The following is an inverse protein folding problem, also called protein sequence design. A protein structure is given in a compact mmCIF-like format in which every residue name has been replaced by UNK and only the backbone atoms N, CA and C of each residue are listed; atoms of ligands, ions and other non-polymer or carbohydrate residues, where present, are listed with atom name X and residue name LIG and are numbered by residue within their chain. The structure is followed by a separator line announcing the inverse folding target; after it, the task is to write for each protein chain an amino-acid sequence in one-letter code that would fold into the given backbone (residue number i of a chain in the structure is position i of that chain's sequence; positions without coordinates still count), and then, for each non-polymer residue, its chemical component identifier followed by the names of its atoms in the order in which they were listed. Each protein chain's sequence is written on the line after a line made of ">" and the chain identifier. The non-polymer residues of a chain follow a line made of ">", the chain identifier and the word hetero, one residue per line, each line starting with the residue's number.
data_IF_143914509224
#
_entry.id   IF_143914509224
#
_cell.length_a   1.000
_cell.length_b   1.000
_cell.length_c   1.000
_cell.angle_alpha   90.00
_cell.angle_beta   90.00
_cell.angle_gamma   90.00
#
_symmetry.space_group_name_H-M   'P 1'
#
loop_
_entity.id
_entity.type
_entity.pdbx_description
1 polymer ?
#
# COMPACT_ATOMS: atom_id res chain seq x y z
N UNK A 1 6.36 14.12 -2.30
CA UNK A 1 6.76 13.00 -2.67
C UNK A 1 7.53 11.97 -2.06
N UNK A 2 6.16 11.02 -1.18
CA UNK A 2 6.85 10.36 0.05
C UNK A 2 7.78 8.88 -0.42
N UNK A 3 7.71 9.11 -1.71
CA UNK A 3 8.36 7.59 -2.55
C UNK A 3 9.34 8.00 -3.41
N UNK A 4 9.24 9.24 -3.50
CA UNK A 4 9.78 9.31 -4.82
C UNK A 4 11.83 9.70 -4.96
N UNK A 5 12.05 9.30 -3.89
CA UNK A 5 13.44 9.18 -3.23
C UNK A 5 13.89 8.14 -3.34
N UNK A 6 12.84 6.63 -3.53
CA UNK A 6 13.23 5.35 -3.19
C UNK A 6 13.83 5.36 -4.58
N UNK A 7 15.28 4.06 -4.49
CA UNK A 7 15.57 3.69 -5.34
C UNK A 7 14.65 2.62 -6.55
N UNK A 8 14.63 2.53 -7.35
CA UNK A 8 13.85 2.41 -8.12
C UNK A 8 14.32 0.75 -9.16
N UNK A 9 15.68 1.50 -9.95
CA UNK A 9 16.34 0.23 -11.07
C UNK A 9 17.92 0.07 -10.41
N UNK A 10 18.07 1.19 -9.77
CA UNK A 10 19.59 1.40 -9.71
C UNK A 10 19.58 2.82 -8.65
N UNK A 11 20.55 2.52 -7.43
CA UNK A 11 20.73 2.72 -6.42
C UNK A 11 21.98 2.17 -4.96
N UNK A 12 22.02 2.61 -3.84
CA UNK A 12 22.20 2.05 -2.37
C UNK A 12 21.28 1.15 -1.98
N UNK A 13 21.97 0.04 -1.50
CA UNK A 13 21.61 -1.03 -0.08
C UNK A 13 21.65 -0.14 0.73
N UNK A 14 20.40 -1.08 1.77
CA UNK A 14 20.40 -0.36 3.44
C UNK A 14 21.56 -0.50 4.08
N UNK A 15 22.99 -1.02 3.70
CA UNK A 15 24.41 -0.64 4.31
C UNK A 15 25.14 -0.17 3.17
N UNK A 16 25.18 0.79 2.36
CA UNK A 16 25.76 1.51 1.37
C UNK A 16 26.61 2.59 1.75
N UNK A 17 27.76 2.99 2.15
CA UNK A 17 28.33 4.14 2.66
C UNK A 17 28.28 5.40 1.24
N UNK A 18 27.91 6.32 2.51
CA UNK A 18 27.92 7.55 1.57
C UNK A 18 29.20 7.86 0.86
N UNK A 19 29.71 8.00 -0.33
CA UNK A 19 31.01 8.48 -1.22
C UNK A 19 31.87 9.65 -0.36
N UNK A 20 32.70 9.47 0.21
CA UNK A 20 33.59 10.56 0.46
C UNK A 20 34.80 11.52 -0.55
N UNK A 21 34.81 12.67 -0.21
CA UNK A 21 35.68 13.24 -1.09
C UNK A 21 37.03 14.05 -0.03
N UNK A 22 38.12 13.93 -0.07
CA UNK A 22 39.05 14.96 0.78
C UNK A 22 38.73 16.14 0.24
N UNK A 23 38.83 17.31 0.72
CA UNK A 23 38.76 18.60 0.66
C UNK A 23 39.79 19.20 1.84
N UNK A 24 41.48 19.67 1.47
CA UNK A 24 41.95 20.10 1.96
C UNK A 24 42.53 18.95 3.18
N UNK A 25 42.12 19.22 4.12
CA UNK A 25 42.17 18.52 5.58
C UNK A 25 40.64 18.35 5.86
N UNK A 26 40.21 18.11 5.48
CA UNK A 26 38.29 17.56 5.96
C UNK A 26 37.66 16.39 5.11
N UNK A 27 37.64 15.44 5.38
CA UNK A 27 36.33 14.38 4.85
C UNK A 27 35.07 15.09 4.51
N UNK A 28 34.77 15.35 3.40
CA UNK A 28 33.41 15.50 3.08
C UNK A 28 32.60 14.50 2.35
N UNK A 29 30.98 14.66 2.51
CA UNK A 29 30.10 13.42 1.58
C UNK A 29 30.09 14.47 0.32
N UNK A 30 30.54 13.47 -0.25
CA UNK A 30 30.22 13.83 -1.84
C UNK A 30 28.75 14.06 -2.14
N UNK A 31 27.84 15.00 -2.63
CA UNK A 31 27.14 15.18 -3.12
C UNK A 31 26.82 16.11 -4.39
N UNK A 32 25.40 15.00 -5.39
CA UNK A 32 24.99 15.47 -6.34
C UNK A 32 23.64 15.74 -6.15
N UNK A 33 23.70 16.95 -7.44
CA UNK A 33 22.30 18.49 -6.98
C UNK A 33 21.54 17.22 -8.03
N UNK A 34 20.88 17.23 -7.17
CA UNK A 34 18.91 16.82 -7.52
C UNK A 34 18.39 17.79 -8.09
N UNK A 35 16.74 17.34 -8.21
CA UNK A 35 15.43 18.32 -8.61
C UNK A 35 15.35 19.42 -8.20
N UNK A 36 15.62 20.58 -8.98
CA UNK A 36 15.46 21.87 -9.13
C UNK A 36 14.36 22.19 -8.42
N UNK A 37 14.11 23.07 -6.68
CA UNK A 37 13.00 23.80 -6.21
C UNK A 37 12.56 24.94 -6.11
N UNK A 38 11.30 24.70 -7.22
CA UNK A 38 10.63 25.92 -8.25
C UNK A 38 9.36 26.93 -6.92
N UNK A 39 9.81 28.16 -6.94
CA UNK A 39 8.80 29.15 -6.62
C UNK A 39 8.31 30.00 -7.54
N UNK A 40 7.10 30.32 -7.20
CA UNK A 40 6.30 30.91 -8.04
C UNK A 40 6.62 32.48 -7.43
N UNK A 41 6.63 33.22 -8.54
CA UNK A 41 6.84 34.92 -8.70
C UNK A 41 5.16 35.44 -8.10
N UNK A 42 5.43 36.39 -7.29
CA UNK A 42 4.20 37.04 -7.24
C UNK A 42 4.00 38.09 -8.17
N UNK A 43 2.71 37.96 -8.56
CA UNK A 43 1.69 38.56 -10.07
C UNK A 43 1.82 39.72 -9.30
N UNK A 44 1.97 40.98 -10.27
CA UNK A 44 1.03 41.82 -10.18
C UNK A 44 0.07 42.74 -10.36
N UNK A 45 -0.32 41.69 -11.61
CA UNK A 45 -1.78 41.79 -12.44
C UNK A 45 -2.23 39.85 -12.14
N UNK A 46 -3.75 39.70 -12.20
CA UNK A 46 -4.38 38.70 -12.81
C UNK A 46 -4.15 38.12 -14.23
N UNK A 47 -3.69 38.37 -14.94
CA UNK A 47 -3.27 38.49 -16.68
C UNK A 47 -1.78 38.28 -16.70
N UNK A 48 -1.09 38.24 -15.75
CA UNK A 48 0.55 37.88 -15.71
C UNK A 48 0.10 36.44 -15.93
N UNK A 49 1.90 36.21 -16.95
CA UNK A 49 1.43 34.40 -16.84
C UNK A 49 2.19 34.38 -15.80
N UNK A 50 2.05 33.40 -14.83
CA UNK A 50 2.81 32.48 -14.13
C UNK A 50 4.63 32.29 -14.57
N UNK A 51 4.91 32.61 -13.60
CA UNK A 51 6.75 32.61 -13.88
C UNK A 51 7.40 31.59 -12.46
N UNK A 52 7.94 30.76 -12.70
CA UNK A 52 8.80 30.49 -11.63
C UNK A 52 10.05 30.69 -11.74
N UNK A 53 10.91 30.66 -10.07
CA UNK A 53 12.32 30.36 -10.27
C UNK A 53 13.30 29.33 -9.59
N UNK A 54 14.26 28.70 -9.57
CA UNK A 54 14.78 28.32 -8.27
C UNK A 54 15.05 28.92 -7.39
N UNK A 55 15.01 28.30 -6.08
CA UNK A 55 14.82 28.63 -5.31
C UNK A 55 16.51 27.76 -4.38
N UNK A 56 16.27 26.51 -4.81
CA UNK A 56 17.40 25.30 -4.20
C UNK A 56 16.90 24.36 -5.51
N UNK A 57 18.22 23.39 -4.95
CA UNK A 57 18.47 21.82 -5.28
C UNK A 57 17.99 21.12 -4.40
N UNK A 58 17.59 20.05 -4.74
CA UNK A 58 17.30 18.65 -3.36
C UNK A 58 18.38 18.16 -3.64
N UNK A 59 19.55 18.44 -3.25
CA UNK A 59 20.82 17.50 -3.42
C UNK A 59 20.85 16.46 -2.37
N UNK A 60 21.35 15.28 -3.16
CA UNK A 60 21.83 13.89 -2.52
C UNK A 60 22.78 13.29 -2.68
N UNK A 61 23.11 12.64 -1.70
CA UNK A 61 23.99 11.89 -1.06
C UNK A 61 24.62 10.86 -2.20
N UNK A 62 25.65 10.69 -2.73
CA UNK A 62 26.11 9.84 -3.80
C UNK A 62 26.73 8.76 -3.17
N UNK A 63 26.25 7.54 -3.06
CA UNK A 63 26.84 6.36 -2.15
C UNK A 63 27.89 5.34 -3.28
N UNK A 64 29.08 5.10 -2.22
CA UNK A 64 30.07 4.02 -2.95
C UNK A 64 29.73 2.93 -3.32
N UNK A 65 28.60 2.26 -3.02
CA UNK A 65 28.12 1.23 -3.57
C UNK A 65 26.61 1.32 -3.76
N UNK A 66 26.43 0.92 -5.54
CA UNK A 66 24.70 0.99 -5.28
C UNK A 66 24.70 -0.47 -6.24
N UNK A 67 24.02 -0.78 -6.34
CA UNK A 67 23.63 -2.33 -7.23
C UNK A 67 22.13 -2.08 -8.01
N UNK A 68 22.09 -3.19 -9.38
CA UNK A 68 20.70 -3.18 -9.85
C UNK A 68 19.22 -3.65 -8.78
N UNK A 69 18.21 -3.04 -9.25
CA UNK A 69 17.43 -3.83 -8.57
C UNK A 69 17.30 -3.75 -6.85
N UNK A 70 17.84 -2.47 -6.29
CA UNK A 70 18.03 -2.48 -4.98
C UNK A 70 16.17 -2.42 -4.23
N UNK A 71 16.20 -3.66 -3.36
CA UNK A 71 15.33 -3.65 -2.37
C UNK A 71 15.56 -3.42 -1.07
N UNK A 72 16.53 -4.00 -0.87
CA UNK A 72 16.46 -3.53 0.50
C UNK A 72 17.33 -2.63 0.80
N UNK A 73 16.99 -0.57 0.50
CA UNK A 73 17.82 0.11 0.75
C UNK A 73 17.55 1.34 2.00
N UNK A 74 16.53 1.18 2.67
CA UNK A 74 16.63 1.85 4.05
C UNK A 74 17.17 1.28 4.97
N UNK A 75 18.04 2.20 5.07
CA UNK A 75 19.38 1.53 6.48
C UNK A 75 18.68 2.24 7.59
N UNK A 76 18.00 2.83 8.17
CA UNK A 76 17.04 2.60 9.14
C UNK A 76 16.29 1.67 9.38
N UNK A 77 15.93 0.65 8.43
CA UNK A 77 15.25 -0.56 8.43
C UNK A 77 16.12 -1.82 8.75
N UNK A 78 17.29 -1.45 8.95
CA UNK A 78 18.42 -3.06 8.88
C UNK A 78 18.09 -3.71 9.21
N UNK A 79 17.97 -3.63 10.85
CA UNK A 79 17.19 -4.89 11.54
C UNK A 79 16.19 -5.49 11.16
N UNK A 80 15.20 -4.97 10.44
CA UNK A 80 13.60 -5.69 10.01
C UNK A 80 14.12 -5.81 8.86
N UNK A 81 15.33 -6.05 7.67
CA UNK A 81 15.74 -7.04 6.82
C UNK A 81 16.50 -8.04 6.84
N UNK A 82 17.25 -7.86 8.46
CA UNK A 82 17.59 -8.98 8.64
C UNK A 82 17.00 -10.23 9.22
N UNK A 83 16.04 -9.64 10.33
CA UNK A 83 14.81 -10.47 10.54
C UNK A 83 14.00 -11.22 9.87
N UNK A 84 13.68 -10.56 8.91
CA UNK A 84 12.92 -10.90 7.85
C UNK A 84 13.56 -12.18 6.78
N UNK A 85 14.45 -11.88 6.62
CA UNK A 85 15.34 -12.36 6.25
C UNK A 85 15.94 -14.14 6.43
N UNK A 86 16.34 -13.86 7.99
CA UNK A 86 16.81 -14.89 8.79
C UNK A 86 18.21 -14.15 8.68
N UNK A 87 18.86 -13.40 8.35
CA UNK A 87 20.25 -13.04 8.06
C UNK A 87 20.54 -12.81 6.67
N UNK A 88 21.32 -11.38 6.68
CA UNK A 88 21.86 -11.49 4.94
C UNK A 88 23.35 -11.34 4.96
N UNK A 89 23.74 -12.63 4.60
CA UNK A 89 25.50 -12.42 4.68
C UNK A 89 26.31 -12.00 4.15
N UNK A 90 25.84 -11.48 2.57
CA UNK A 90 26.07 -9.83 1.55
C UNK A 90 27.80 -10.46 1.29
N UNK A 91 28.05 -9.37 0.07
CA UNK A 91 29.33 -9.56 -0.25
C UNK A 91 30.34 -8.77 0.43
N UNK A 92 31.49 -9.13 0.74
CA UNK A 92 32.69 -8.07 1.41
C UNK A 92 33.54 -6.93 0.67
N UNK A 93 32.84 -5.65 0.26
CA UNK A 93 33.54 -4.81 -0.31
C UNK A 93 34.37 -3.85 0.58
N UNK A 94 35.51 -3.55 0.27
CA UNK A 94 35.82 -2.67 0.68
C UNK A 94 36.12 -0.96 0.41
N UNK A 95 35.45 -0.40 1.40
CA UNK A 95 35.31 0.96 1.28
C UNK A 95 36.27 2.13 2.49
N UNK A 96 36.77 3.26 1.50
CA UNK A 96 37.85 4.07 2.21
C UNK A 96 36.99 5.03 2.25
N UNK A 97 37.21 4.86 3.41
CA UNK A 97 36.86 6.66 4.76
C UNK A 97 37.78 7.14 4.92
N UNK A 98 38.00 8.11 4.10
CA UNK A 98 39.19 9.18 3.88
C UNK A 98 40.19 8.35 4.42
N UNK A 99 41.02 7.46 4.02
CA UNK A 99 42.23 6.70 4.14
C UNK A 99 42.45 6.00 5.30
N UNK A 100 41.23 5.74 5.80
CA UNK A 100 40.97 4.18 6.54
C UNK A 100 39.96 3.39 6.09
N UNK A 101 40.71 2.34 5.70
CA UNK A 101 39.55 1.33 4.55
C UNK A 101 39.38 0.26 5.77
N UNK A 102 38.07 0.41 5.75
CA UNK A 102 36.71 0.00 6.38
C UNK A 102 36.15 -1.67 5.10
N UNK A 103 35.70 -2.75 5.69
CA UNK A 103 34.92 -3.58 5.02
C UNK A 103 33.88 -3.53 5.64
N UNK A 104 33.00 -3.44 4.67
CA UNK A 104 31.55 -3.71 4.58
C UNK A 104 30.55 -4.51 3.56
N UNK A 105 29.60 -5.06 4.39
CA UNK A 105 28.68 -6.55 4.22
C UNK A 105 27.52 -5.77 3.25
N UNK A 106 28.15 -6.03 1.38
CA UNK A 106 26.38 -5.12 0.81
C UNK A 106 25.65 -6.47 0.43
N UNK A 107 24.08 -6.44 0.46
CA UNK A 107 23.46 -7.68 0.07
C UNK A 107 23.91 -7.23 -1.51
N UNK A 108 23.96 -9.23 -1.75
CA UNK A 108 23.83 -9.81 -2.62
C UNK A 108 22.47 -9.61 -3.71
N UNK A 109 22.57 -9.70 -5.32
CA UNK A 109 21.74 -9.76 -5.83
C UNK A 109 20.72 -11.04 -5.46
N UNK A 110 20.91 -12.15 -5.27
CA UNK A 110 20.11 -13.00 -5.31
C UNK A 110 18.97 -12.64 -3.69
N UNK A 111 19.91 -12.26 -2.84
CA UNK A 111 18.89 -12.05 -1.18
C UNK A 111 18.02 -10.56 -1.45
N UNK A 112 18.61 -9.84 -2.71
CA UNK A 112 17.82 -8.74 -2.66
C UNK A 112 16.52 -9.07 -3.46
N UNK A 113 16.41 -10.24 -4.30
CA UNK A 113 15.67 -10.52 -5.16
C UNK A 113 14.59 -11.94 -4.16
N UNK A 114 15.50 -12.37 -3.69
CA UNK A 114 14.72 -13.03 -2.42
C UNK A 114 13.31 -12.26 -1.29
N UNK A 115 14.47 -11.17 -0.98
CA UNK A 115 13.32 -10.34 -0.76
C UNK A 115 12.34 -9.54 -0.99
N UNK A 116 12.46 -9.68 -2.31
CA UNK A 116 11.51 -9.14 -3.31
C UNK A 116 10.49 -9.48 -3.12
N UNK A 117 10.30 -11.28 -3.57
CA UNK A 117 10.09 -12.25 -3.55
C UNK A 117 9.11 -12.54 -2.41
N UNK A 118 9.96 -12.60 -1.16
CA UNK A 118 8.92 -13.22 0.29
C UNK A 118 8.70 -12.29 0.65
N UNK A 119 8.88 -10.64 0.84
CA UNK A 119 8.49 -9.69 1.58
C UNK A 119 7.07 -8.91 0.24
N UNK A 120 7.65 -8.34 -0.62
CA UNK A 120 7.18 -7.53 -1.64
C UNK A 120 6.38 -8.25 -2.48
N UNK A 121 6.79 -9.40 -2.83
CA UNK A 121 5.61 -9.70 -3.73
C UNK A 121 4.61 -11.23 -3.09
N UNK A 122 5.15 -11.20 -2.11
CA UNK A 122 4.63 -12.39 -1.39
C UNK A 122 3.86 -11.83 -0.10
N UNK A 123 4.30 -11.68 0.82
CA UNK A 123 3.50 -10.90 1.87
C UNK A 123 2.88 -9.67 2.29
N UNK A 124 3.47 -8.87 1.41
CA UNK A 124 2.44 -7.18 1.07
C UNK A 124 1.40 -7.27 -0.27
N UNK A 125 2.02 -8.36 -0.95
CA UNK A 125 0.80 -8.49 -2.51
C UNK A 125 0.01 -9.64 -2.58
N UNK A 126 0.55 -10.92 -2.39
CA UNK A 126 0.00 -12.13 -3.06
C UNK A 126 -1.04 -12.46 -1.31
N UNK A 127 -0.72 -11.86 0.09
CA UNK A 127 -1.95 -12.03 0.76
C UNK A 127 -2.72 -11.38 1.08
N UNK A 128 -2.79 -10.24 1.03
CA UNK A 128 -3.79 -8.97 0.49
C UNK A 128 -4.86 -9.07 -1.18
N UNK A 129 -4.28 -9.81 -1.93
CA UNK A 129 -5.06 -10.70 -3.03
C UNK A 129 -5.39 -11.46 -2.57
N UNK A 130 -5.17 -13.17 -2.13
CA UNK A 130 -5.79 -14.05 -0.85
C UNK A 130 -6.69 -13.45 -0.28
N UNK A 131 -6.77 -12.44 0.70
CA UNK A 131 -7.92 -12.13 1.67
C UNK A 131 -8.76 -11.95 1.23
N UNK A 132 -9.09 -11.49 -0.20
CA UNK A 132 -10.41 -10.95 -1.16
C UNK A 132 -10.85 -11.94 -1.98
N UNK A 133 -10.16 -13.28 -1.92
CA UNK A 133 -10.39 -14.14 -3.12
C UNK A 133 -10.17 -15.80 -2.68
N UNK A 134 -9.82 -15.92 -1.50
CA UNK A 134 -9.64 -16.76 -0.10
C UNK A 134 -10.32 -17.03 0.84
N UNK A 135 -9.75 -15.64 1.40
CA UNK A 135 -9.67 -15.90 2.56
C UNK A 135 -9.48 -14.59 3.87
N UNK A 136 -9.59 -14.58 5.12
CA UNK A 136 -8.90 -13.83 5.71
C UNK A 136 -8.78 -14.63 7.31
N UNK A 137 -7.79 -14.30 8.11
CA UNK A 137 -7.63 -15.31 9.11
C UNK A 137 -8.13 -14.53 10.27
N UNK A 138 -7.45 -13.32 10.14
CA UNK A 138 -7.92 -12.45 11.37
C UNK A 138 -7.69 -10.72 10.70
N UNK A 139 -8.14 -9.40 11.34
CA UNK A 139 -7.39 -8.43 10.82
C UNK A 139 -6.18 -7.71 12.01
N UNK A 140 -5.94 -8.36 12.57
CA UNK A 140 -4.49 -8.02 13.68
C UNK A 140 -3.09 -8.07 12.51
N UNK A 141 -2.86 -6.78 12.42
CA UNK A 141 -1.44 -6.52 11.96
C UNK A 141 -0.35 -7.60 11.93
N UNK A 142 -0.34 -8.36 11.06
CA UNK A 142 0.88 -9.40 10.97
C UNK A 142 2.32 -8.64 10.88
N UNK A 143 3.08 -9.52 10.71
CA UNK A 143 4.52 -9.21 10.64
C UNK A 143 4.94 -10.48 10.51
N UNK A 144 4.48 -11.43 9.61
CA UNK A 144 4.89 -12.55 9.34
C UNK A 144 4.41 -13.83 10.07
N UNK A 145 4.16 -13.29 11.23
CA UNK A 145 3.60 -14.37 12.16
C UNK A 145 2.24 -15.95 11.61
N UNK A 146 2.64 -16.81 12.28
CA UNK A 146 1.26 -17.73 11.89
C UNK A 146 0.04 -17.16 12.36
N UNK A 147 -0.49 -16.17 13.28
CA UNK A 147 -1.43 -16.25 14.13
C UNK A 147 -2.28 -15.14 13.74
N UNK A 148 -1.01 -14.07 12.53
CA UNK A 148 -1.71 -12.76 12.49
C UNK A 148 -1.80 -12.36 11.20
N UNK A 149 -3.05 -12.03 10.52
CA UNK A 149 -3.49 -11.37 9.79
C UNK A 149 -2.78 -12.14 8.31
N UNK A 150 -2.88 -13.62 8.42
CA UNK A 150 -2.80 -14.62 7.19
C UNK A 150 -4.14 -14.59 5.97
N UNK A 151 -3.66 -15.03 5.18
CA UNK A 151 -4.94 -16.11 4.01
C UNK A 151 -4.78 -17.19 4.27
N UNK A 152 -6.21 -17.65 4.53
CA UNK A 152 -6.81 -18.88 4.77
C UNK A 152 -7.40 -19.17 3.44
N UNK A 153 -7.74 -20.31 3.10
CA UNK A 153 -8.71 -21.54 2.46
C UNK A 153 -10.10 -21.63 2.86
N UNK A 154 -10.23 -21.55 3.90
CA UNK A 154 -11.49 -22.26 4.99
C UNK A 154 -11.62 -23.75 5.23
N UNK A 155 -10.17 -24.37 4.35
CA UNK A 155 -10.52 -26.22 4.22
C UNK A 155 -9.47 -26.54 5.69
N UNK A 156 -9.74 -27.14 6.48
CA UNK A 156 -8.37 -27.17 7.61
C UNK A 156 -7.75 -27.97 7.18
N UNK A 157 -7.81 -28.94 6.34
CA UNK A 157 -6.37 -29.64 5.99
C UNK A 157 -5.44 -28.77 5.20
N UNK A 158 -6.00 -27.85 4.55
CA UNK A 158 -4.96 -27.26 3.80
C UNK A 158 -4.25 -25.91 4.78
N UNK A 159 -5.00 -25.01 5.62
CA UNK A 159 -4.84 -24.15 6.45
C UNK A 159 -4.00 -24.69 7.49
N UNK A 160 -4.52 -25.91 8.17
CA UNK A 160 -3.57 -26.58 9.45
C UNK A 160 -2.03 -26.78 8.76
N UNK A 161 -1.91 -27.27 6.93
CA UNK A 161 -0.58 -27.26 7.03
C UNK A 161 0.60 -26.06 6.57
N UNK A 162 -0.29 -24.80 6.46
CA UNK A 162 0.37 -23.75 6.00
C UNK A 162 0.47 -22.94 7.12
N UNK A 163 -0.21 -22.76 8.39
CA UNK A 163 -0.40 -21.86 9.55
C UNK A 163 -0.33 -22.82 10.67
N UNK A 164 -0.50 -24.03 10.68
CA UNK A 164 -0.21 -24.78 11.89
C UNK A 164 -1.90 -24.89 12.39
N UNK A 165 -2.32 -26.13 13.76
CA UNK A 165 -3.84 -26.20 13.29
C UNK A 165 -4.33 -24.99 14.00
N UNK A 166 -5.30 -24.48 13.60
CA UNK A 166 -5.62 -23.38 13.46
C UNK A 166 -7.15 -23.41 14.50
N UNK A 167 -7.22 -24.44 15.40
CA UNK A 167 -8.43 -24.86 16.39
C UNK A 167 -7.36 -24.54 17.96
N UNK A 168 -6.54 -24.55 17.28
CA UNK A 168 -5.25 -23.60 18.78
C UNK A 168 -4.92 -22.28 19.15
N UNK A 169 -5.58 -21.27 18.38
CA UNK A 169 -5.64 -19.97 18.12
C UNK A 169 -6.53 -19.37 19.67
N UNK A 170 -6.51 -18.36 20.11
CA UNK A 170 -6.82 -17.84 21.33
C UNK A 170 -8.12 -17.89 20.87
N UNK A 171 -8.93 -17.59 21.51
CA UNK A 171 -10.54 -17.22 21.02
C UNK A 171 -10.76 -15.81 20.45
N UNK A 172 -10.18 -14.67 20.96
CA UNK A 172 -10.10 -13.49 20.88
C UNK A 172 -9.46 -13.03 19.37
N UNK A 173 -8.56 -14.01 18.72
CA UNK A 173 -8.26 -14.48 17.27
C UNK A 173 -9.14 -15.34 16.63
N UNK A 174 -9.61 -16.20 16.65
CA UNK A 174 -10.63 -17.15 16.13
C UNK A 174 -11.94 -16.14 15.83
N UNK A 175 -12.76 -15.41 16.65
CA UNK A 175 -14.13 -14.88 17.05
C UNK A 175 -13.54 -13.52 16.84
N UNK A 176 -12.75 -12.79 15.78
CA UNK A 176 -12.06 -11.53 15.43
C UNK A 176 -12.83 -11.84 13.90
N UNK A 177 -13.74 -10.82 14.23
CA UNK A 177 -14.56 -9.69 12.95
C UNK A 177 -13.93 -9.98 11.39
N UNK A 178 -12.89 -9.92 11.61
CA UNK A 178 -12.05 -10.04 10.54
C UNK A 178 -11.42 -11.32 9.74
N UNK A 179 -12.20 -12.61 10.60
CA UNK A 179 -12.18 -13.84 10.62
C UNK A 179 -13.00 -14.11 8.97
N UNK A 180 -12.54 -14.23 7.88
CA UNK A 180 -13.68 -14.53 6.60
C UNK A 180 -13.56 -15.42 6.09
N UNK A 181 -13.82 -16.59 4.94
CA UNK A 181 -13.92 -17.34 4.80
C UNK A 181 -14.49 -17.86 3.28
N UNK A 182 -13.69 -17.63 2.46
CA UNK A 182 -14.71 -17.87 0.81
C UNK A 182 -14.66 -19.00 0.06
N UNK A 183 -13.66 -20.37 0.55
CA UNK A 183 -13.47 -21.36 0.32
C UNK A 183 -12.75 -21.57 -1.72
N UNK A 184 -11.64 -20.58 -1.42
CA UNK A 184 -11.36 -19.87 -2.94
C UNK A 184 -12.67 -19.72 -3.71
N UNK A 185 -13.59 -19.98 -3.42
CA UNK A 185 -14.51 -19.44 -4.67
C UNK A 185 -14.42 -18.65 -5.57
N UNK A 186 -14.13 -17.30 -5.20
CA UNK A 186 -13.93 -16.23 -5.91
C UNK A 186 -12.70 -16.62 -6.74
N UNK A 187 -11.75 -16.98 -6.26
CA UNK A 187 -10.31 -17.35 -7.06
C UNK A 187 -10.38 -18.18 -7.99
N UNK A 188 -11.44 -19.10 -7.91
CA UNK A 188 -11.65 -20.02 -9.02
C UNK A 188 -12.40 -19.77 -10.18
N UNK A 189 -13.60 -19.11 -9.97
CA UNK A 189 -14.07 -18.19 -10.61
C UNK A 189 -13.39 -17.47 -11.61
N UNK A 190 -12.28 -16.48 -11.01
CA UNK A 190 -11.43 -15.76 -11.09
C UNK A 190 -10.76 -16.21 -12.86
N UNK A 191 -10.29 -16.98 -12.19
CA UNK A 191 -9.05 -18.14 -12.84
C UNK A 191 -9.84 -18.88 -14.09
N UNK A 192 -10.90 -19.20 -13.93
CA UNK A 192 -11.56 -19.72 -14.99
C UNK A 192 -12.15 -18.78 -16.52
N UNK A 193 -12.77 -17.44 -15.65
CA UNK A 193 -12.75 -16.24 -16.26
C UNK A 193 -11.41 -15.80 -17.25
N UNK A 194 -10.29 -15.54 -16.38
CA UNK A 194 -9.12 -15.69 -16.80
C UNK A 194 -8.43 -16.43 -18.00
N UNK A 195 -8.75 -17.58 -18.02
CA UNK A 195 -8.18 -18.73 -18.72
C UNK A 195 -9.04 -18.72 -19.94
N UNK A 196 -11.02 -18.56 -19.85
CA UNK A 196 -11.33 -18.67 -21.01
C UNK A 196 -11.52 -17.41 -21.67
N UNK A 197 -11.33 -16.30 -21.49
CA UNK A 197 -10.79 -14.85 -21.95
C UNK A 197 -9.76 -15.44 -22.65
N UNK A 198 -8.98 -15.54 -22.11
CA UNK A 198 -7.23 -15.99 -22.80
C UNK A 198 -7.03 -16.70 -24.11
N UNK A 199 -8.27 -17.84 -23.89
CA UNK A 199 -8.41 -18.77 -24.87
C UNK A 199 -9.18 -19.26 -26.01
N UNK A 200 -10.51 -18.32 -25.18
CA UNK A 200 -11.20 -17.72 -26.26
C UNK A 200 -11.52 -17.60 -27.72
N UNK A 201 -10.90 -16.48 -28.29
CA UNK A 201 -10.51 -16.26 -30.01
C UNK A 201 -9.53 -14.94 -29.61
N UNK A 202 -9.06 -14.42 -30.84
CA UNK A 202 -8.23 -13.25 -31.04
C UNK A 202 -9.06 -12.09 -30.09
N UNK A 203 -10.36 -11.85 -30.59
CA UNK A 203 -10.90 -10.78 -29.55
C UNK A 203 -10.77 -10.65 -28.28
N UNK A 204 -11.03 -12.22 -27.66
CA UNK A 204 -11.03 -12.54 -26.47
C UNK A 204 -9.62 -12.31 -25.72
N UNK A 205 -8.35 -12.55 -26.51
CA UNK A 205 -6.93 -12.60 -26.57
C UNK A 205 -6.47 -10.79 -26.31
N UNK A 206 -7.24 -9.90 -27.35
CA UNK A 206 -7.21 -8.75 -27.25
C UNK A 206 -7.83 -7.78 -25.91
N UNK A 207 -8.62 -8.56 -25.25
CA UNK A 207 -9.56 -8.31 -24.25
C UNK A 207 -8.44 -8.11 -23.14
N UNK A 208 -8.41 -9.54 -23.02
CA UNK A 208 -7.39 -10.21 -22.00
C UNK A 208 -5.91 -9.66 -21.54
N UNK A 209 -5.58 -9.00 -22.75
CA UNK A 209 -4.11 -8.03 -21.99
C UNK A 209 -4.87 -6.79 -21.94
N UNK A 210 -6.41 -6.13 -22.36
CA UNK A 210 -6.46 -5.04 -21.50
C UNK A 210 -6.37 -4.73 -20.03
N UNK A 211 -6.96 -6.21 -19.54
CA UNK A 211 -7.09 -6.44 -18.15
C UNK A 211 -5.96 -6.38 -17.80
N UNK A 212 -5.42 -7.96 -17.81
CA UNK A 212 -4.22 -7.99 -17.87
C UNK A 212 -2.93 -6.45 -17.26
N UNK A 213 -2.76 -5.66 -18.35
CA UNK A 213 -2.14 -4.79 -18.15
C UNK A 213 -2.67 -3.93 -16.83
N UNK A 214 -4.55 -3.59 -16.50
CA UNK A 214 -5.01 -2.84 -15.75
C UNK A 214 -4.47 -3.77 -14.46
N UNK A 215 -4.82 -5.05 -14.10
CA UNK A 215 -4.39 -5.87 -12.94
C UNK A 215 -3.16 -5.26 -12.71
N UNK A 216 -1.71 -5.51 -14.00
CA UNK A 216 -0.44 -5.39 -13.53
C UNK A 216 0.02 -4.30 -13.08
N UNK A 217 -0.42 -3.48 -13.95
CA UNK A 217 0.05 -1.93 -13.51
C UNK A 217 -0.29 -1.09 -11.84
N UNK A 218 -1.75 -1.79 -11.89
CA UNK A 218 -2.24 -1.28 -10.30
C UNK A 218 -1.39 -2.32 -9.23
N UNK A 219 -1.01 -3.11 -9.51
CA UNK A 219 -0.64 -4.55 -8.66
C UNK A 219 0.70 -4.64 -8.36
N UNK A 220 1.40 -5.29 -9.13
CA UNK A 220 2.94 -6.06 -9.28
C UNK A 220 4.11 -4.57 -9.47
N UNK A 221 2.77 -3.71 -10.60
CA UNK A 221 3.80 -2.37 -11.00
C UNK A 221 3.75 -1.50 -9.64
N UNK A 222 2.73 -1.06 -8.57
CA UNK A 222 2.84 -0.78 -7.63
C UNK A 222 3.79 -1.41 -6.30
N UNK A 223 3.53 -2.66 -6.18
CA UNK A 223 4.56 -3.09 -5.64
C UNK A 223 6.31 -2.77 -6.08
N UNK A 224 6.45 -2.70 -7.01
CA UNK A 224 7.77 -1.93 -7.29
C UNK A 224 7.87 -0.78 -7.23
N UNK A 225 6.74 -0.04 -7.48
CA UNK A 225 7.56 1.21 -7.48
C UNK A 225 7.47 2.02 -5.99
N UNK A 226 6.50 1.38 -5.22
CA UNK A 226 6.38 1.73 -3.98
C UNK A 226 7.76 1.11 -2.80
N UNK A 227 8.23 0.14 -3.23
CA UNK A 227 9.77 -0.52 -2.58
C UNK A 227 9.53 -0.24 -1.29
N UNK A 228 8.53 -0.99 -0.71
CA UNK A 228 7.94 -1.08 0.52
C UNK A 228 9.01 -1.36 1.69
N UNK A 229 9.69 -1.18 2.52
CA UNK A 229 10.58 -1.76 3.61
C UNK A 229 9.20 -2.84 4.58
N UNK A 230 10.14 -3.36 5.62
CA UNK A 230 9.23 -3.99 6.45
C UNK A 230 9.05 -3.51 7.43
N UNK A 231 8.28 -4.15 8.36
CA UNK A 231 7.66 -2.93 10.10
C UNK A 231 6.95 -1.92 9.11
N UNK A 232 6.16 -1.74 8.42
CA UNK A 232 5.08 -0.82 8.24
C UNK A 232 3.62 -0.66 8.89
N UNK A 233 3.68 1.05 9.62
CA UNK A 233 3.04 0.88 10.57
C UNK A 233 1.51 0.56 10.80
N UNK A 234 1.08 0.18 9.48
CA UNK A 234 -0.35 -0.45 9.08
C UNK A 234 -0.57 -1.25 7.88
N UNK A 235 -1.03 -2.15 8.16
CA UNK A 235 -2.00 -3.13 6.40
C UNK A 235 -1.92 -1.96 5.35
N UNK A 236 -1.40 -2.25 3.74
CA UNK A 236 -1.24 -1.04 2.94
C UNK A 236 -2.10 -1.76 1.82
N UNK A 237 -3.02 -2.84 1.68
CA UNK A 237 -3.81 -3.30 0.91
C UNK A 237 -4.62 -2.63 0.03
N UNK A 238 -5.21 -1.29 1.01
CA UNK A 238 -5.20 -0.80 -0.06
C UNK A 238 -4.89 0.03 -1.39
N UNK A 239 -3.22 0.06 -1.57
CA UNK A 239 -2.79 0.31 -1.93
C UNK A 239 -2.79 -0.22 -3.50
N UNK A 240 -3.13 -1.65 -3.17
CA UNK A 240 -3.68 -2.97 -4.73
C UNK A 240 -4.93 -2.69 -5.09
N UNK A 241 -5.77 -2.07 -4.68
CA UNK A 241 -7.39 -2.48 -4.65
C UNK A 241 -7.80 -2.46 -5.87
N UNK A 242 -6.26 -1.86 -7.03
CA UNK A 242 -7.09 -1.14 -8.41
C UNK A 242 -6.72 -3.15 -9.06
N UNK A 243 -5.80 -3.68 -8.75
CA UNK A 243 -5.59 -4.88 -9.01
C UNK A 243 -7.05 -6.10 -8.45
N UNK A 244 -7.30 -5.55 -7.63
CA UNK A 244 -8.63 -6.81 -7.05
C UNK A 244 -9.81 -6.52 -8.15
N UNK A 245 -9.95 -5.40 -7.68
CA UNK A 245 -11.09 -4.93 -9.25
C UNK A 245 -10.64 -5.31 -10.30
N UNK A 246 -9.96 -5.13 -11.01
CA UNK A 246 -8.59 -5.91 -12.73
C UNK A 246 -9.41 -7.35 -12.51
N UNK A 247 -8.90 -7.87 -11.39
CA UNK A 247 -9.00 -9.47 -10.88
C UNK A 247 -10.46 -9.68 -10.89
N UNK A 248 -11.64 -8.81 -10.39
CA UNK A 248 -12.95 -9.32 -10.21
C UNK A 248 -14.03 -9.02 -11.14
N UNK A 249 -13.49 -8.52 -12.85
CA UNK A 249 -13.48 -8.49 -13.81
C UNK A 249 -13.64 -10.40 -14.41
N UNK A 250 -12.53 -10.74 -14.47
CA UNK A 250 -12.28 -12.00 -14.29
C UNK A 250 -13.27 -13.11 -13.63
N UNK A 251 -13.24 -12.71 -12.38
CA UNK A 251 -14.19 -13.79 -11.27
C UNK A 251 -15.62 -13.88 -12.10
N UNK A 252 -16.29 -12.23 -12.46
CA UNK A 252 -17.53 -12.23 -13.60
C UNK A 252 -17.47 -12.84 -14.56
N UNK A 253 -16.51 -12.88 -15.23
CA UNK A 253 -16.46 -13.40 -16.66
C UNK A 253 -16.46 -15.12 -16.27
N UNK A 254 -16.51 -15.69 -15.43
CA UNK A 254 -16.11 -17.08 -14.75
C UNK A 254 -16.94 -17.36 -15.16
N UNK A 255 -18.37 -16.84 -14.67
CA UNK A 255 -20.01 -17.31 -14.87
C UNK A 255 -20.13 -17.20 -16.90
N UNK A 256 -19.49 -16.36 -17.40
CA UNK A 256 -19.27 -16.60 -18.83
C UNK A 256 -19.06 -17.92 -19.41
N UNK A 257 -17.58 -18.09 -18.79
CA UNK A 257 -16.74 -19.58 -19.06
C UNK A 257 -18.09 -20.86 -18.76
N UNK A 258 -18.21 -20.86 -17.77
CA UNK A 258 -18.85 -22.47 -17.20
C UNK A 258 -20.07 -22.36 -17.82
N UNK A 259 -20.98 -21.21 -18.57
CA UNK A 259 -22.46 -21.03 -19.21
C UNK A 259 -21.53 -21.50 -20.84
N UNK A 260 -20.99 -20.85 -21.29
CA UNK A 260 -19.95 -21.56 -22.41
C UNK A 260 -19.74 -23.14 -22.57
N UNK A 261 -18.65 -23.43 -21.56
CA UNK A 261 -18.88 -24.97 -21.22
C UNK A 261 -19.99 -26.19 -21.11
N UNK A 262 -20.52 -25.25 -20.80
CA UNK A 262 -21.79 -26.11 -20.38
C UNK A 262 -23.09 -25.80 -21.68
N UNK A 263 -22.87 -25.28 -22.57
CA UNK A 263 -23.91 -25.02 -23.86
C UNK A 263 -22.78 -26.00 -24.45
N UNK A 264 -21.95 -25.69 -24.93
CA UNK A 264 -20.72 -26.46 -25.61
C UNK A 264 -21.20 -28.51 -25.56
N UNK A 265 -20.62 -28.61 -23.91
CA UNK A 265 -20.95 -29.93 -23.89
C UNK A 265 -22.29 -30.45 -23.70
N UNK A 266 -23.19 -29.75 -23.44
CA UNK A 266 -24.78 -30.34 -23.59
C UNK A 266 -25.50 -29.77 -24.88
N UNK A 267 -24.37 -29.69 -25.91
CA UNK A 267 -25.19 -28.91 -27.70
C UNK A 267 -26.42 -28.02 -27.55
N UNK A 268 -26.67 -27.60 -26.47
CA UNK A 268 -27.76 -26.69 -26.48
C UNK A 268 -28.03 -25.45 -25.67
N UNK A 269 -27.53 -24.51 -26.53
CA UNK A 269 -28.18 -22.85 -25.69
C UNK A 269 -29.39 -22.84 -24.93
N UNK A 270 -29.49 -22.55 -23.85
CA UNK A 270 -30.98 -22.12 -22.92
C UNK A 270 -30.64 -20.89 -22.15
N UNK A 271 -31.59 -19.62 -22.29
CA UNK A 271 -31.77 -18.91 -21.66
C UNK A 271 -32.12 -19.05 -20.10
N UNK A 272 -32.98 -20.21 -19.97
CA UNK A 272 -32.93 -20.71 -18.66
C UNK A 272 -32.15 -21.33 -17.63
N UNK A 273 -31.16 -22.07 -18.45
CA UNK A 273 -29.66 -22.71 -18.07
C UNK A 273 -29.17 -21.62 -17.78
N UNK A 274 -28.66 -20.63 -18.32
CA UNK A 274 -27.74 -19.72 -18.40
C UNK A 274 -28.04 -18.76 -16.83
N UNK A 275 -29.45 -18.40 -16.98
CA UNK A 275 -30.07 -17.60 -15.62
C UNK A 275 -29.89 -18.63 -14.45
N UNK A 276 -30.23 -19.73 -14.31
CA UNK A 276 -29.85 -20.61 -13.57
C UNK A 276 -28.26 -20.84 -13.10
N UNK A 277 -27.91 -20.77 -13.98
CA UNK A 277 -25.78 -21.08 -13.56
C UNK A 277 -25.85 -19.71 -12.91
N UNK A 278 -26.31 -18.71 -13.57
CA UNK A 278 -26.13 -17.41 -12.92
C UNK A 278 -26.37 -17.19 -11.62
N UNK A 279 -27.61 -17.55 -11.30
CA UNK A 279 -28.36 -17.78 -10.12
C UNK A 279 -27.74 -18.20 -9.07
N UNK A 280 -27.03 -19.66 -9.58
CA UNK A 280 -26.21 -20.50 -8.46
C UNK A 280 -24.93 -19.59 -8.14
N UNK A 281 -24.20 -19.26 -9.25
CA UNK A 281 -22.56 -18.56 -9.27
C UNK A 281 -22.90 -17.08 -8.18
N UNK A 282 -24.42 -16.71 -8.13
CA UNK A 282 -24.72 -15.02 -7.49
C UNK A 282 -24.42 -15.85 -5.83
N UNK A 283 -24.63 -16.66 -5.61
CA UNK A 283 -24.43 -17.27 -3.96
C UNK A 283 -22.80 -16.94 -3.66
N UNK A 284 -22.29 -16.93 -3.95
CA UNK A 284 -20.47 -16.56 -3.98
C UNK A 284 -20.74 -15.25 -3.38
N UNK A 285 -20.49 -14.35 -4.50
CA UNK A 285 -20.89 -12.86 -3.82
C UNK A 285 -21.42 -12.91 -2.91
N UNK A 286 -22.94 -13.27 -2.47
CA UNK A 286 -23.64 -13.21 -1.17
C UNK A 286 -23.18 -13.83 0.01
N UNK A 287 -22.46 -14.82 0.05
CA UNK A 287 -21.58 -15.89 0.67
C UNK A 287 -20.32 -14.89 1.67
N UNK A 288 -19.81 -13.89 0.40
CA UNK A 288 -19.00 -13.39 0.83
C UNK A 288 -19.41 -11.98 1.17
N UNK A 289 -20.50 -11.57 0.90
CA UNK A 289 -20.85 -10.24 1.62
C UNK A 289 -21.35 -10.85 3.02
N UNK A 290 -22.18 -11.52 3.09
CA UNK A 290 -22.69 -12.14 4.59
C UNK A 290 -21.46 -12.32 5.76
N UNK A 291 -20.07 -12.61 5.41
CA UNK A 291 -19.31 -12.60 6.04
C UNK A 291 -18.08 -11.44 6.18
N UNK A 292 -18.53 -10.62 5.27
CA UNK A 292 -17.63 -9.32 5.48
C UNK A 292 -18.67 -8.26 5.86
N UNK A 293 -19.60 -8.52 6.35
CA UNK A 293 -20.83 -7.28 6.28
C UNK A 293 -20.87 -6.31 7.83
N UNK A 294 -20.06 -7.28 8.69
CA UNK A 294 -19.71 -6.73 9.78
C UNK A 294 -18.64 -5.85 10.11
N UNK A 295 -17.24 -6.67 9.46
CA UNK A 295 -15.81 -5.72 9.09
C UNK A 295 -16.46 -4.36 8.49
N UNK A 296 -16.95 -4.20 7.54
CA UNK A 296 -17.38 -3.35 6.94
C UNK A 296 -18.54 -2.27 7.72
N UNK A 297 -19.07 -2.30 7.99
CA UNK A 297 -19.85 -1.59 8.84
C UNK A 297 -19.78 -0.73 9.78
N UNK A 298 -19.30 0.39 9.40
CA UNK A 298 -19.10 1.63 9.83
C UNK A 298 -20.09 2.47 10.30
N UNK A 299 -21.56 2.19 10.43
CA UNK A 299 -22.70 2.85 11.23
C UNK A 299 -22.28 2.88 12.34
N UNK A 300 -22.72 3.66 13.16
CA UNK A 300 -22.73 4.08 14.96
C UNK A 300 -21.16 4.15 14.95
N UNK A 301 -19.89 3.93 14.43
CA UNK A 301 -18.88 4.37 14.50
C UNK A 301 -18.44 5.67 14.33
N UNK A 302 -18.78 6.83 15.71
CA UNK A 302 -18.48 7.86 16.03
C UNK A 302 -17.18 8.58 17.17
N UNK A 303 -16.37 7.24 17.18
CA UNK A 303 -15.50 8.00 18.12
C UNK A 303 -14.39 8.70 17.48
N UNK A 304 -14.33 9.26 16.33
CA UNK A 304 -13.37 10.08 15.92
C UNK A 304 -14.31 11.36 15.85
N UNK A 305 -15.34 11.11 15.23
CA UNK A 305 -16.10 13.07 15.68
C UNK A 305 -16.43 13.17 17.24
N UNK A 306 -16.46 12.50 17.93
CA UNK A 306 -16.95 12.17 19.01
C UNK A 306 -15.25 12.98 19.96
N UNK A 307 -14.48 12.13 19.21
CA UNK A 307 -13.02 12.92 20.02
C UNK A 307 -12.86 14.36 19.43
N UNK A 308 -13.08 14.62 18.27
CA UNK A 308 -12.83 16.26 17.71
C UNK A 308 -14.05 17.02 18.24
N UNK A 309 -15.11 16.54 18.63
CA UNK A 309 -16.43 17.34 19.36
C UNK A 309 -15.62 17.92 20.29
N UNK A 310 -14.97 16.35 21.38
CA UNK A 310 -14.73 17.09 23.13
C UNK A 310 -13.34 17.82 22.61
N UNK A 311 -12.85 17.81 21.70
CA UNK A 311 -11.19 19.19 21.59
C UNK A 311 -12.06 20.07 21.76
N UNK A 312 -13.01 20.50 20.11
CA UNK A 312 -13.61 21.89 20.14
C UNK A 312 -14.27 22.51 21.25
N UNK A 313 -14.87 21.39 21.74
CA UNK A 313 -15.92 22.17 22.71
C UNK A 313 -15.38 22.10 24.52
N UNK A 314 -13.90 21.84 24.22
CA UNK A 314 -13.22 22.37 25.35
C UNK A 314 -12.54 23.68 25.24
N UNK A 315 -13.09 24.21 24.13
CA UNK A 315 -11.80 25.45 24.02
C UNK A 315 -12.98 26.33 24.89
N UNK A 316 -12.16 27.79 24.94
CA UNK A 316 -12.97 28.55 25.96
C UNK A 316 -13.64 29.42 24.95
N UNK A 317 -15.20 29.60 25.38
CA UNK A 317 -16.58 29.77 24.52
C UNK A 317 -15.78 31.76 24.36
N UNK A 318 -16.85 32.14 23.27
CA UNK A 318 -16.65 33.87 23.24
C UNK A 318 -14.83 33.68 22.41
N UNK A 319 -14.06 32.93 22.51
CA UNK A 319 -12.91 33.40 22.02
C UNK A 319 -12.81 32.92 20.34
N UNK A 320 -11.41 33.34 20.16
CA UNK A 320 -11.04 32.85 18.50
C UNK A 320 -9.64 32.13 18.85
N UNK A 321 -9.71 31.19 19.57
CA UNK A 321 -8.45 30.14 20.01
C UNK A 321 -7.88 29.25 18.76
N UNK A 322 -6.47 29.27 18.82
CA UNK A 322 -6.06 28.26 17.61
C UNK A 322 -5.47 27.01 18.26
N UNK A 323 -5.86 25.91 17.78
CA UNK A 323 -4.97 24.34 17.92
C UNK A 323 -4.20 23.87 16.94
N UNK A 324 -3.48 23.79 17.72
CA UNK A 324 -2.38 22.72 16.66
C UNK A 324 -2.50 21.53 16.89
N UNK A 325 -2.33 21.00 16.30
CA UNK A 325 -2.55 19.34 16.01
C UNK A 325 -1.02 18.96 14.78
N UNK A 326 -1.01 18.03 15.48
CA UNK A 326 0.46 17.50 15.02
C UNK A 326 0.25 16.12 13.09
N UNK A 327 -0.69 15.63 13.15
CA UNK A 327 -0.81 15.05 12.00
C UNK A 327 -2.26 14.80 11.62
N UNK A 328 -2.79 14.29 10.53
CA UNK A 328 -3.95 13.93 9.97
C UNK A 328 -5.14 12.78 10.96
N UNK A 329 -4.73 12.66 12.00
CA UNK A 329 -5.50 11.53 12.76
C UNK A 329 -6.50 12.50 14.01
N UNK A 330 -5.38 13.44 13.97
CA UNK A 330 -5.85 14.36 15.25
C UNK A 330 -6.79 15.96 14.44
N UNK A 331 -6.04 15.99 13.36
CA UNK A 331 -6.80 17.50 12.61
C UNK A 331 -7.95 16.78 11.43
N UNK A 332 -8.06 15.87 10.81
CA UNK A 332 -9.25 15.70 10.16
C UNK A 332 -10.67 15.41 11.13
N UNK A 333 -10.38 14.39 12.36
CA UNK A 333 -11.45 14.63 13.21
C UNK A 333 -12.32 16.27 13.68
N UNK A 334 -10.93 17.37 13.62
CA UNK A 334 -11.47 18.71 14.15
C UNK A 334 -12.34 18.96 13.00
N UNK A 335 -11.77 18.71 11.81
CA UNK A 335 -12.37 19.92 10.05
C UNK A 335 -13.40 19.25 10.09
N UNK A 336 -13.27 18.12 10.05
CA UNK A 336 -14.93 17.05 10.10
C UNK A 336 -16.05 17.73 11.06
N UNK A 337 -15.27 18.12 12.47
CA UNK A 337 -16.62 18.52 13.10
C UNK A 337 -16.65 20.60 12.93
N UNK A 338 -16.03 20.79 12.51
CA UNK A 338 -16.14 21.72 11.96
C UNK A 338 -17.26 22.35 10.44
N UNK A 339 -16.77 21.63 10.26
CA UNK A 339 -17.26 22.23 8.51
C UNK A 339 -18.30 20.89 7.98
N UNK A 340 -18.92 20.03 8.56
CA UNK A 340 -19.35 18.90 8.48
C UNK A 340 -20.91 19.05 9.98
N UNK A 341 -20.46 19.15 10.74
CA UNK A 341 -21.55 18.99 11.79
C UNK A 341 -21.63 20.81 13.01
N UNK A 342 -20.98 21.47 12.44
CA UNK A 342 -20.51 23.24 12.69
C UNK A 342 -20.11 23.33 13.98
N UNK A 343 -19.29 22.48 14.67
CA UNK A 343 -18.97 22.77 15.70
C UNK A 343 -17.72 23.28 15.64
N UNK A 344 -17.59 24.23 16.48
CA UNK A 344 -16.30 25.28 17.26
C UNK A 344 -16.18 25.36 16.05
N UNK A 345 -16.34 25.98 15.17
CA UNK A 345 -16.39 27.04 13.77
C UNK A 345 -15.38 28.28 13.93
N UNK A 346 -15.35 28.89 15.28
CA UNK A 346 -14.57 30.40 15.63
C UNK A 346 -12.96 29.42 16.24
N UNK A 347 -13.10 28.48 16.27
CA UNK A 347 -11.79 27.92 16.29
C UNK A 347 -10.41 27.50 14.89
N UNK A 348 -9.41 28.28 15.16
CA UNK A 348 -8.69 27.92 13.87
C UNK A 348 -7.91 26.24 14.10
N UNK A 349 -7.80 25.51 13.56
CA UNK A 349 -7.42 24.40 13.99
C UNK A 349 -5.87 24.51 12.76
N UNK A 350 -5.03 24.42 13.68
CA UNK A 350 -3.54 24.13 12.59
C UNK A 350 -2.95 23.23 12.57
N UNK A 351 -2.88 22.36 11.49
CA UNK A 351 -1.70 20.72 11.20
C UNK A 351 -0.41 21.44 11.42
N UNK A 352 0.45 21.23 12.37
CA UNK A 352 1.98 21.24 12.46
C UNK A 352 2.68 20.74 10.91
N UNK A 353 2.01 19.89 10.68
CA UNK A 353 3.63 19.16 9.34
C UNK A 353 2.76 19.74 8.12
N UNK A 354 1.58 20.54 7.90
CA UNK A 354 1.45 21.49 6.75
C UNK A 354 2.23 22.58 7.00
N UNK A 355 2.30 23.14 8.38
CA UNK A 355 2.73 24.72 8.18
C UNK A 355 4.19 24.60 7.21
N UNK A 356 5.16 23.66 7.29
CA UNK A 356 6.18 23.93 6.18
C UNK A 356 5.90 24.03 5.00
N UNK A 357 4.23 24.00 4.83
CA UNK A 357 4.28 24.47 2.92
C UNK A 357 3.49 25.53 3.18
N UNK A 358 4.07 26.49 2.04
CA UNK A 358 3.62 27.91 1.59
C UNK A 358 1.86 28.17 1.72
N UNK A 359 1.18 27.26 0.63
CA UNK A 359 0.01 27.02 0.64
C UNK A 359 -0.68 27.10 1.93
N UNK A 360 -0.17 26.43 2.83
CA UNK A 360 -0.81 26.19 3.83
C UNK A 360 -0.98 27.53 5.00
N UNK A 361 0.19 28.23 5.46
CA UNK A 361 0.80 29.36 5.66
C UNK A 361 -0.43 30.68 5.38
N UNK A 362 -0.47 30.19 3.66
CA UNK A 362 -0.87 31.39 3.19
C UNK A 362 -3.14 31.41 3.57
N UNK A 363 -3.24 29.74 3.48
CA UNK A 363 -4.53 29.72 4.68
C UNK A 363 -5.02 29.54 5.78
N UNK A 364 -4.20 29.82 6.40
CA UNK A 364 -3.87 29.95 8.12
C UNK A 364 -4.00 31.33 8.48
N UNK A 365 -3.44 32.35 7.56
CA UNK A 365 -3.46 33.55 7.11
C UNK A 365 -4.81 34.26 6.86
N UNK A 366 -5.51 33.63 5.91
CA UNK A 366 -6.79 34.59 5.42
C UNK A 366 -7.57 34.48 6.93
N UNK A 367 -8.91 35.75 7.05
CA UNK A 367 -9.98 35.86 7.74
C UNK A 367 -10.19 34.45 7.52
N UNK A 368 -10.82 34.04 8.63
CA UNK A 368 -11.93 32.97 8.49
C UNK A 368 -13.06 33.91 7.98
N UNK A 369 -14.45 33.42 6.91
CA UNK A 369 -15.25 34.27 6.67
C UNK A 369 -16.58 33.65 7.28
#
# INVERSE_FOLDING_TARGET
>A
DQYGDRPLLYGEAYTSQVALSVEGNMCKPVMEKGAPVYQRVEKHSPDEPDRYFVVRTKDKYVYAQNMFFPRMHDSSKARDYESWMGGVEGNTVQYDRCGEIIDVKIPTFAENIRFFLSYQCNFMYWRYFMWNFAGRQNDCQGNGELEHGNWITGIPFIDNAMLGDQSLLPDDLKENKGHNVFYCLPLILGLLGLFWQAFRNQKGIQQFWVVFFLFFMTGLAIVIYLNQNPSQPRERDYAYAGSFYAFAIWYGMGVAAIISFLEEKLKRSSVIMSAAIGLVCLLVPIQMASQTWDDHDRSGRYTCRDFGQNYLMSLQENSNPIIFTNGDNDTFPLWYNQDVEGVGTNARVGNLSYLATAWYIVLMVRPAY
#
